data_IF_161902769489
#
_entry.id   IF_161902769489
#
_cell.length_a   1.000
_cell.length_b   1.000
_cell.length_c   1.000
_cell.angle_alpha   90.00
_cell.angle_beta   90.00
_cell.angle_gamma   90.00
#
_symmetry.space_group_name_H-M   'P 1'
#
loop_
_entity.id
_entity.type
_entity.pdbx_description
1 polymer ?
#
# COMPACT_ATOMS: atom_id res chain seq x y z
N UNK A 1 3.10 24.82 11.93
CA UNK A 1 1.80 25.15 12.01
C UNK A 1 0.83 25.27 13.09
N UNK A 2 0.12 26.27 12.64
CA UNK A 2 -1.07 26.88 13.43
C UNK A 2 -2.37 25.93 13.41
N UNK A 3 -2.61 25.15 14.29
CA UNK A 3 -3.56 24.36 13.52
C UNK A 3 -4.96 24.72 13.81
N UNK A 4 -5.46 25.73 14.37
CA UNK A 4 -6.30 26.37 14.17
C UNK A 4 -6.77 27.28 13.00
N UNK A 5 -5.72 27.84 12.45
CA UNK A 5 -5.94 28.21 10.77
C UNK A 5 -6.31 26.92 9.94
N UNK A 6 -5.75 25.59 9.59
CA UNK A 6 -6.03 24.62 9.26
C UNK A 6 -7.37 23.95 9.45
N UNK A 7 -7.97 24.28 10.57
CA UNK A 7 -8.64 23.66 10.86
C UNK A 7 -10.05 24.96 10.58
N UNK A 8 -9.72 26.02 10.39
CA UNK A 8 -10.91 27.37 9.33
C UNK A 8 -10.58 26.79 8.20
N UNK A 9 -9.45 26.56 7.38
CA UNK A 9 -9.58 26.52 5.75
C UNK A 9 -10.42 24.76 5.48
N UNK A 10 -10.39 24.10 6.49
CA UNK A 10 -11.42 22.99 7.04
C UNK A 10 -12.53 23.43 6.40
N UNK A 11 -13.12 24.26 7.70
CA UNK A 11 -14.47 24.60 7.70
C UNK A 11 -14.70 25.28 6.57
N UNK A 12 -13.89 25.96 5.92
CA UNK A 12 -14.14 26.78 4.57
C UNK A 12 -14.36 25.94 3.05
N UNK A 13 -12.92 24.70 3.08
CA UNK A 13 -13.24 24.10 1.71
C UNK A 13 -14.91 23.27 2.28
N UNK A 14 -15.12 22.85 3.41
CA UNK A 14 -16.60 21.79 3.76
C UNK A 14 -18.11 22.84 3.05
N UNK A 15 -17.72 24.57 3.59
CA UNK A 15 -19.00 25.51 2.96
C UNK A 15 -18.84 25.43 1.37
N UNK A 16 -17.57 25.51 1.24
CA UNK A 16 -17.34 25.07 -0.67
C UNK A 16 -17.94 23.87 -0.98
N UNK A 17 -17.66 23.32 -0.49
CA UNK A 17 -18.20 21.76 -0.96
C UNK A 17 -19.74 21.61 -0.63
N UNK A 18 -20.59 22.52 0.15
CA UNK A 18 -21.45 22.51 0.21
C UNK A 18 -22.50 23.60 -0.38
N UNK A 19 -22.20 24.42 -0.76
CA UNK A 19 -22.54 25.56 -1.45
C UNK A 19 -22.57 24.95 -2.99
N UNK A 20 -21.43 24.01 -3.33
CA UNK A 20 -21.23 23.15 -5.06
C UNK A 20 -22.16 21.72 -5.02
N UNK A 21 -23.29 21.48 -4.06
CA UNK A 21 -23.78 20.58 -4.28
C UNK A 21 -22.88 19.12 -3.26
N UNK A 22 -22.04 19.15 -2.92
CA UNK A 22 -21.05 18.43 -2.57
C UNK A 22 -20.24 17.76 -3.43
N UNK A 23 -19.87 18.55 -4.23
CA UNK A 23 -18.21 18.60 -5.27
C UNK A 23 -17.62 19.74 -5.04
N UNK A 24 -16.33 19.03 -5.05
CA UNK A 24 -14.78 20.14 -5.12
C UNK A 24 -13.70 19.92 -5.91
N UNK A 25 -13.35 20.60 -6.83
CA UNK A 25 -12.51 20.42 -7.64
C UNK A 25 -11.20 20.28 -7.03
N UNK A 26 -9.86 19.61 -7.54
CA UNK A 26 -8.56 19.70 -7.32
C UNK A 26 -7.95 20.83 -7.33
N UNK A 27 -8.00 22.35 -7.63
CA UNK A 27 -7.60 23.86 -8.00
C UNK A 27 -8.42 24.14 -6.65
N UNK A 28 -9.71 23.75 -6.50
CA UNK A 28 -10.52 24.55 -5.52
C UNK A 28 -9.74 23.71 -3.96
N UNK A 29 -9.64 22.94 -3.69
CA UNK A 29 -8.84 22.57 -2.77
C UNK A 29 -7.57 22.89 -2.88
N UNK A 30 -6.81 23.03 -3.56
CA UNK A 30 -5.64 23.91 -3.48
C UNK A 30 -5.18 24.88 -3.36
N UNK A 31 -6.40 25.76 -3.86
CA UNK A 31 -6.31 27.10 -3.80
C UNK A 31 -6.68 27.45 -2.77
N UNK A 32 -7.48 26.59 -1.85
CA UNK A 32 -8.27 27.03 -0.55
C UNK A 32 -7.00 26.50 0.70
N UNK A 33 -6.24 25.87 -0.22
CA UNK A 33 -5.05 25.13 1.13
C UNK A 33 -3.63 26.15 0.89
N UNK A 34 -3.73 26.49 -0.13
CA UNK A 34 -2.63 27.36 -0.51
C UNK A 34 -2.41 28.40 0.40
N UNK A 35 -0.56 28.43 0.58
CA UNK A 35 -0.30 29.03 1.39
C UNK A 35 -0.06 28.12 2.87
N UNK A 36 -0.79 27.04 2.96
CA UNK A 36 -0.50 26.27 3.73
C UNK A 36 1.00 25.39 3.46
N UNK A 37 1.92 25.29 3.74
CA UNK A 37 2.80 24.06 3.68
C UNK A 37 2.65 22.68 3.81
N UNK A 38 1.63 22.46 3.18
CA UNK A 38 1.05 20.82 3.13
C UNK A 38 2.08 19.94 2.64
N UNK A 39 2.48 19.21 3.78
CA UNK A 39 3.54 17.63 2.45
C UNK A 39 2.44 17.10 1.49
N UNK A 40 2.42 16.07 1.01
CA UNK A 40 1.89 15.14 -0.14
C UNK A 40 0.67 14.21 1.27
N UNK A 41 1.67 13.75 1.95
CA UNK A 41 0.85 12.80 3.23
C UNK A 41 -0.59 13.70 3.87
N UNK A 42 -0.10 14.86 4.37
CA UNK A 42 -1.10 15.41 4.80
C UNK A 42 -2.37 16.05 3.92
N UNK A 43 -1.84 16.25 2.34
CA UNK A 43 -3.08 16.41 1.29
C UNK A 43 -3.70 15.52 1.53
N UNK A 44 -2.86 14.28 1.20
CA UNK A 44 -4.07 13.20 0.81
C UNK A 44 -4.84 12.78 2.38
N UNK A 45 -4.61 13.22 3.56
CA UNK A 45 -5.17 13.13 4.55
C UNK A 45 -6.28 13.95 4.50
N UNK A 46 -6.19 15.23 4.18
CA UNK A 46 -7.06 16.21 3.58
C UNK A 46 -8.39 15.72 2.54
N UNK A 47 -7.74 15.16 1.36
CA UNK A 47 -8.69 14.60 0.28
C UNK A 47 -9.91 13.11 1.09
N UNK A 48 -8.82 12.53 1.45
CA UNK A 48 -9.47 11.08 2.15
C UNK A 48 -10.45 11.71 3.10
N UNK A 49 -10.36 12.62 4.16
CA UNK A 49 -11.41 13.59 5.20
C UNK A 49 -12.54 13.95 4.16
N UNK A 50 -12.44 14.74 3.22
CA UNK A 50 -13.84 15.31 2.38
C UNK A 50 -14.13 14.47 1.67
N UNK A 51 -13.54 13.10 0.96
CA UNK A 51 -14.18 11.86 0.81
C UNK A 51 -15.05 11.06 1.75
N UNK A 52 -14.30 11.19 3.01
CA UNK A 52 -15.08 10.64 3.69
C UNK A 52 -16.52 11.04 4.45
N UNK A 53 -16.52 12.90 4.20
CA UNK A 53 -17.80 13.58 4.62
C UNK A 53 -18.94 13.62 2.83
N UNK A 54 -18.48 12.52 2.27
CA UNK A 54 -19.56 12.99 1.36
C UNK A 54 -18.97 13.45 0.19
N UNK A 55 -18.62 13.86 0.09
CA UNK A 55 -17.50 15.38 -0.63
C UNK A 55 -17.20 14.65 -2.32
N UNK A 56 -17.98 15.07 -3.10
CA UNK A 56 -17.16 14.03 -4.34
C UNK A 56 -15.72 15.37 -4.96
N UNK A 57 -15.27 14.76 -5.94
CA UNK A 57 -13.99 15.75 -6.17
C UNK A 57 -13.88 15.19 -7.23
N UNK A 58 -14.25 16.18 -8.02
CA UNK A 58 -13.97 16.32 -9.75
C UNK A 58 -12.52 16.99 -9.97
N UNK A 59 -12.01 16.10 -11.56
CA UNK A 59 -10.85 16.02 -11.85
C UNK A 59 -10.42 14.75 -11.19
N UNK A 60 -10.68 13.57 -10.54
CA UNK A 60 -10.29 12.27 -10.49
C UNK A 60 -10.71 11.41 -11.45
N UNK A 61 -11.52 12.15 -12.80
CA UNK A 61 -12.69 11.10 -13.42
C UNK A 61 -11.70 11.18 -14.89
N UNK A 62 -10.58 11.62 -15.03
CA UNK A 62 -9.84 11.31 -15.89
C UNK A 62 -9.40 9.88 -15.66
N UNK A 63 -9.12 9.35 -14.66
CA UNK A 63 -8.59 8.07 -14.41
C UNK A 63 -9.13 6.39 -14.64
N UNK A 64 -10.64 6.93 -15.69
CA UNK A 64 -10.29 5.62 -15.92
C UNK A 64 -9.66 4.99 -17.54
N UNK A 65 -8.43 5.95 -17.87
CA UNK A 65 -7.64 5.74 -18.85
C UNK A 65 -6.51 5.76 -18.63
N UNK A 66 -6.04 6.03 -17.10
CA UNK A 66 -5.01 6.35 -16.96
C UNK A 66 -4.09 4.78 -16.96
N UNK A 67 -3.22 4.28 -17.89
CA UNK A 67 -1.47 3.70 -17.74
C UNK A 67 -2.19 3.91 -16.23
N UNK A 68 -2.24 3.19 -15.58
CA UNK A 68 -1.52 3.12 -13.81
C UNK A 68 -0.34 3.56 -14.16
N UNK A 69 -0.65 5.04 -13.20
CA UNK A 69 0.56 5.52 -13.59
C UNK A 69 1.27 4.90 -11.55
N UNK A 70 1.79 4.12 -12.33
CA UNK A 70 2.31 3.45 -10.70
C UNK A 70 2.98 4.37 -9.99
N UNK A 71 2.87 3.86 -8.81
CA UNK A 71 2.86 5.23 -7.68
C UNK A 71 4.69 5.35 -7.91
N UNK A 72 5.29 5.98 -8.05
CA UNK A 72 6.91 5.55 -8.42
C UNK A 72 7.56 5.11 -7.19
N UNK A 73 7.37 4.30 -7.41
CA UNK A 73 8.74 3.30 -6.51
C UNK A 73 9.50 3.10 -6.65
N UNK A 74 10.51 2.77 -5.75
CA UNK A 74 12.20 2.52 -6.32
C UNK A 74 11.94 0.91 -6.93
N UNK A 75 12.24 1.01 -7.95
CA UNK A 75 12.46 -0.43 -8.50
C UNK A 75 13.85 -0.56 -7.92
N UNK A 76 14.26 -1.84 -7.59
CA UNK A 76 15.48 -2.34 -7.22
C UNK A 76 15.83 -3.35 -7.96
N UNK A 77 17.37 -2.80 -8.06
CA UNK A 77 17.98 -4.26 -9.27
C UNK A 77 18.16 -5.34 -8.08
N UNK A 78 18.20 -6.97 -9.15
CA UNK A 78 18.01 -7.35 -8.32
C UNK A 78 19.73 -7.67 -7.63
N UNK A 79 19.86 -8.34 -6.37
CA UNK A 79 21.16 -8.80 -6.18
C UNK A 79 21.26 -10.44 -6.77
N UNK A 80 22.59 -10.48 -6.80
CA UNK A 80 23.44 -11.80 -7.68
C UNK A 80 22.67 -12.99 -7.10
N UNK A 81 22.43 -13.41 -5.61
CA UNK A 81 21.51 -14.12 -5.09
C UNK A 81 20.57 -14.73 -5.65
N UNK A 82 19.86 -13.24 -6.20
CA UNK A 82 18.64 -13.01 -6.36
C UNK A 82 18.18 -13.66 -7.91
N UNK A 83 19.10 -12.96 -8.75
CA UNK A 83 19.36 -13.42 -9.92
C UNK A 83 19.53 -14.61 -10.05
N UNK A 84 20.26 -15.46 -9.24
CA UNK A 84 20.42 -16.80 -9.48
C UNK A 84 19.34 -17.85 -9.00
N UNK A 85 18.45 -17.23 -7.99
CA UNK A 85 17.16 -18.00 -7.48
C UNK A 85 16.14 -17.62 -8.92
N UNK A 86 15.90 -16.35 -9.18
CA UNK A 86 15.24 -16.78 -10.28
C UNK A 86 15.46 -17.39 -11.84
N UNK A 87 17.03 -17.59 -11.94
CA UNK A 87 17.20 -18.44 -13.05
C UNK A 87 16.75 -19.64 -12.94
N UNK A 88 17.23 -20.41 -11.61
CA UNK A 88 17.00 -22.14 -11.18
C UNK A 88 15.47 -21.98 -11.06
N UNK A 89 14.73 -21.02 -10.62
CA UNK A 89 13.10 -20.83 -10.83
C UNK A 89 12.84 -21.69 -12.23
N UNK A 90 13.46 -20.19 -12.76
CA UNK A 90 12.75 -20.54 -14.42
C UNK A 90 13.40 -21.55 -15.10
N UNK A 91 14.25 -22.24 -14.92
CA UNK A 91 14.97 -23.57 -15.28
C UNK A 91 14.21 -24.63 -14.76
N UNK A 92 13.64 -24.88 -13.58
CA UNK A 92 12.77 -25.82 -13.42
C UNK A 92 11.56 -26.02 -13.96
N UNK A 93 10.71 -24.79 -14.17
CA UNK A 93 9.54 -24.70 -14.56
C UNK A 93 10.03 -25.50 -16.07
N UNK A 94 8.58 -26.17 -16.50
CA UNK A 94 8.28 -26.95 -17.64
C UNK A 94 8.59 -25.74 -19.02
N UNK A 95 8.77 -26.21 -20.57
CA UNK A 95 9.05 -25.82 -21.44
C UNK A 95 7.40 -26.21 -22.11
N UNK A 96 6.77 -25.26 -22.31
CA UNK A 96 5.16 -25.53 -22.61
C UNK A 96 5.15 -25.04 -23.83
N UNK A 97 4.33 -25.45 -24.61
CA UNK A 97 4.38 -24.62 -26.23
C UNK A 97 2.79 -25.10 -26.72
N UNK A 98 1.42 -24.14 -26.36
CA UNK A 98 0.13 -24.12 -26.32
C UNK A 98 -0.24 -23.12 -27.30
N UNK A 99 -1.61 -23.44 -27.72
CA UNK A 99 -2.30 -22.47 -28.86
C UNK A 99 -2.84 -21.64 -27.74
N UNK A 100 -2.33 -20.34 -27.21
CA UNK A 100 -2.83 -19.70 -26.26
C UNK A 100 -4.53 -18.88 -26.65
N UNK A 101 -4.71 -18.73 -27.67
CA UNK A 101 -5.77 -18.37 -28.49
C UNK A 101 -6.86 -19.49 -28.44
N UNK A 102 -6.85 -20.59 -28.26
CA UNK A 102 -7.35 -21.80 -28.18
C UNK A 102 -7.77 -22.26 -26.47
N UNK A 103 -6.80 -22.16 -25.43
CA UNK A 103 -6.84 -22.28 -24.17
C UNK A 103 -7.76 -21.18 -23.84
N UNK A 104 -7.87 -19.91 -24.17
CA UNK A 104 -8.38 -18.78 -23.35
C UNK A 104 -9.95 -18.60 -24.29
N UNK A 105 -10.30 -19.43 -25.18
CA UNK A 105 -11.30 -19.60 -25.79
C UNK A 105 -12.26 -20.99 -25.10
N UNK A 106 -11.14 -21.97 -24.64
CA UNK A 106 -11.59 -23.37 -23.69
C UNK A 106 -11.47 -22.38 -22.49
N UNK A 107 -11.08 -22.00 -22.01
CA UNK A 107 -11.34 -21.05 -20.28
C UNK A 107 -12.52 -20.41 -20.16
N UNK A 108 -13.11 -19.72 -21.52
CA UNK A 108 -14.13 -19.20 -21.46
C UNK A 108 -15.82 -19.92 -21.64
N UNK A 109 -15.38 -21.08 -21.58
CA UNK A 109 -15.93 -22.36 -21.62
C UNK A 109 -16.37 -23.01 -20.37
N UNK A 110 -15.34 -22.53 -19.55
CA UNK A 110 -15.72 -22.95 -18.00
C UNK A 110 -14.56 -24.07 -18.15
N UNK A 111 -13.58 -24.63 -19.36
CA UNK A 111 -12.44 -25.71 -19.34
C UNK A 111 -11.63 -25.76 -18.47
N UNK A 112 -11.43 -26.23 -16.64
CA UNK A 112 -10.37 -26.56 -16.09
C UNK A 112 -9.22 -26.87 -16.60
N UNK A 113 -9.19 -27.62 -17.43
CA UNK A 113 -7.74 -28.09 -17.91
C UNK A 113 -7.03 -26.59 -18.84
N UNK A 114 -7.58 -25.96 -19.19
CA UNK A 114 -7.29 -24.59 -20.10
C UNK A 114 -7.01 -23.84 -19.08
N UNK A 115 -7.42 -23.65 -17.93
CA UNK A 115 -6.81 -22.49 -16.57
C UNK A 115 -5.55 -23.45 -16.29
N UNK A 116 -5.21 -25.07 -16.21
CA UNK A 116 -4.06 -25.32 -15.64
C UNK A 116 -3.42 -25.19 -16.60
N UNK A 117 -3.81 -25.51 -17.50
CA UNK A 117 -2.32 -24.84 -19.09
C UNK A 117 -1.75 -23.07 -19.24
N UNK A 118 -3.28 -22.56 -19.03
CA UNK A 118 -2.58 -21.17 -19.53
C UNK A 118 -1.93 -20.89 -17.87
N UNK A 119 -2.23 -21.64 -16.72
CA UNK A 119 -1.12 -20.88 -15.43
C UNK A 119 0.45 -21.30 -15.91
N UNK A 120 0.21 -22.30 -16.12
CA UNK A 120 1.75 -23.31 -16.05
C UNK A 120 2.23 -23.09 -17.17
N UNK A 121 2.34 -22.52 -18.21
CA UNK A 121 2.15 -21.76 -19.78
C UNK A 121 3.05 -20.44 -18.83
N UNK A 122 2.35 -19.12 -18.21
CA UNK A 122 2.20 -17.92 -17.93
C UNK A 122 3.17 -17.64 -16.79
N UNK A 123 3.52 -19.04 -15.99
CA UNK A 123 4.22 -18.74 -14.51
C UNK A 123 5.47 -18.18 -15.01
N UNK A 124 6.53 -18.38 -16.28
CA UNK A 124 7.43 -17.87 -16.45
C UNK A 124 8.06 -16.62 -16.52
N UNK A 125 6.54 -15.80 -17.19
CA UNK A 125 6.57 -14.63 -17.82
C UNK A 125 5.92 -14.10 -16.49
N UNK A 126 5.29 -14.31 -15.46
CA UNK A 126 4.47 -13.83 -14.33
C UNK A 126 5.85 -13.97 -13.30
N UNK A 127 7.09 -15.02 -13.60
CA UNK A 127 7.89 -14.82 -12.57
C UNK A 127 9.21 -13.38 -12.87
N UNK A 128 9.34 -13.21 -13.88
CA UNK A 128 9.78 -11.77 -14.76
C UNK A 128 9.65 -10.55 -14.35
N UNK A 129 7.66 -10.81 -14.77
CA UNK A 129 7.21 -9.56 -14.32
C UNK A 129 7.07 -8.85 -12.66
N UNK A 130 7.49 -10.72 -11.86
CA UNK A 130 7.57 -9.84 -10.37
C UNK A 130 9.35 -9.79 -10.11
N UNK A 131 10.39 -9.77 -10.54
CA UNK A 131 11.52 -9.46 -10.71
C UNK A 131 11.77 -8.47 -11.50
N UNK A 132 10.99 -7.57 -12.32
CA UNK A 132 11.14 -6.39 -13.06
C UNK A 132 10.49 -5.55 -12.03
N UNK A 133 9.65 -5.65 -11.14
CA UNK A 133 9.31 -5.24 -10.02
C UNK A 133 9.57 -5.44 -8.95
N UNK A 134 10.55 -5.52 -8.60
CA UNK A 134 11.33 -6.00 -7.24
C UNK A 134 11.45 -4.28 -6.42
N UNK A 135 11.29 -4.84 -5.42
CA UNK A 135 11.45 -3.59 -4.23
C UNK A 135 12.14 -4.06 -2.70
N UNK A 136 12.27 -3.33 -2.10
CA UNK A 136 13.07 -3.67 -0.76
C UNK A 136 12.51 -4.24 -0.01
N UNK A 137 10.81 -4.03 0.01
CA UNK A 137 10.18 -3.95 1.14
C UNK A 137 9.53 -6.17 1.08
N UNK A 138 10.21 -6.84 0.04
CA UNK A 138 9.29 -8.20 -0.02
C UNK A 138 10.49 -8.68 -0.82
N UNK A 139 11.01 -10.26 -0.02
CA UNK A 139 11.72 -11.01 -1.04
C UNK A 139 11.35 -11.32 -2.23
N UNK A 140 12.25 -11.32 -3.10
CA UNK A 140 11.71 -11.97 -4.77
C UNK A 140 11.07 -13.19 -4.36
N UNK A 141 11.67 -14.03 -3.80
CA UNK A 141 10.73 -15.46 -3.84
C UNK A 141 9.36 -15.60 -3.03
N UNK A 142 9.48 -14.46 -2.30
CA UNK A 142 7.71 -13.95 -1.80
C UNK A 142 6.97 -13.10 -3.24
N UNK A 143 7.24 -12.52 -3.78
CA UNK A 143 6.91 -11.58 -5.00
C UNK A 143 6.93 -12.39 -5.96
N UNK A 144 7.40 -13.54 -6.21
CA UNK A 144 6.94 -14.49 -7.60
C UNK A 144 5.41 -15.49 -7.26
N UNK A 145 6.04 -15.94 -5.69
CA UNK A 145 4.57 -16.32 -4.69
C UNK A 145 3.40 -15.39 -5.33
N UNK A 146 3.19 -14.09 -5.16
CA UNK A 146 2.50 -13.42 -5.15
C UNK A 146 1.98 -12.82 -6.02
N UNK A 147 2.98 -12.81 -7.20
CA UNK A 147 2.21 -12.70 -8.67
C UNK A 147 1.93 -14.05 -9.47
N UNK A 148 2.26 -15.40 -8.82
CA UNK A 148 1.64 -16.67 -9.50
C UNK A 148 0.07 -17.09 -8.42
N UNK A 149 0.02 -15.96 -7.26
CA UNK A 149 -1.13 -16.28 -6.91
C UNK A 149 -2.15 -15.33 -7.54
N UNK A 150 -1.51 -14.33 -8.17
CA UNK A 150 -2.48 -13.39 -9.11
C UNK A 150 -2.44 -13.62 -10.64
N UNK A 151 -1.64 -14.59 -10.93
CA UNK A 151 -2.24 -14.95 -12.21
C UNK A 151 -3.48 -16.15 -12.10
N UNK A 152 -3.28 -17.46 -10.76
CA UNK A 152 -4.27 -18.07 -11.33
C UNK A 152 -5.87 -17.48 -10.54
N UNK A 153 -5.81 -16.42 -9.49
CA UNK A 153 -6.64 -15.46 -9.16
C UNK A 153 -7.31 -15.28 -10.85
N UNK A 154 -6.74 -14.22 -11.30
CA UNK A 154 -6.86 -13.79 -12.62
C UNK A 154 -7.87 -14.45 -13.51
N UNK A 155 -6.98 -15.61 -14.10
CA UNK A 155 -7.59 -16.65 -14.74
C UNK A 155 -9.07 -17.51 -14.31
N UNK A 156 -9.15 -18.04 -12.72
CA UNK A 156 -9.89 -18.35 -12.33
C UNK A 156 -11.41 -17.22 -12.11
N UNK A 157 -11.08 -16.08 -12.17
CA UNK A 157 -12.00 -14.86 -12.19
C UNK A 157 -12.45 -14.51 -14.21
N UNK A 158 -11.40 -15.20 -14.56
CA UNK A 158 -11.91 -14.71 -16.01
C UNK A 158 -13.80 -14.44 -16.80
N UNK A 159 -14.06 -15.24 -16.37
CA UNK A 159 -15.59 -15.25 -15.97
C UNK A 159 -15.78 -16.36 -17.93
N UNK A 160 -17.00 -16.06 -18.88
CA UNK A 160 -17.37 -16.90 -19.97
C UNK A 160 -16.74 -15.75 -20.71
N UNK A 161 -15.98 -14.64 -20.59
CA UNK A 161 -15.07 -13.95 -21.56
C UNK A 161 -14.32 -14.48 -22.12
N UNK A 162 -13.73 -14.07 -23.32
CA UNK A 162 -12.79 -14.67 -24.07
C UNK A 162 -11.92 -13.56 -23.62
N UNK A 163 -10.86 -13.63 -22.92
CA UNK A 163 -9.48 -12.70 -22.35
C UNK A 163 -8.66 -12.94 -23.32
N UNK A 164 -7.51 -11.95 -23.07
CA UNK A 164 -6.44 -12.49 -23.97
C UNK A 164 -5.10 -12.35 -22.67
N UNK A 165 -4.06 -12.47 -23.48
CA UNK A 165 -2.74 -12.07 -22.91
C UNK A 165 -2.08 -10.65 -22.42
N UNK A 166 -2.87 -9.96 -22.90
CA UNK A 166 -2.80 -8.34 -22.86
C UNK A 166 -4.22 -8.24 -21.33
N UNK A 167 -4.84 -8.71 -21.04
CA UNK A 167 -5.76 -9.08 -20.12
C UNK A 167 -4.74 -9.63 -18.59
N UNK A 168 -4.96 -10.33 -19.20
CA UNK A 168 -3.96 -11.18 -17.66
C UNK A 168 -2.72 -10.88 -17.48
N UNK A 169 -1.66 -10.78 -18.23
CA UNK A 169 -0.68 -9.78 -17.78
C UNK A 169 -1.03 -8.33 -16.95
N UNK A 170 -2.07 -7.95 -17.29
CA UNK A 170 -2.49 -6.17 -16.81
C UNK A 170 -3.14 -6.97 -15.31
N UNK A 171 -3.91 -7.97 -15.41
CA UNK A 171 -4.31 -8.17 -14.01
C UNK A 171 -3.25 -8.87 -12.66
N UNK A 172 -2.20 -9.83 -13.44
CA UNK A 172 -0.87 -9.99 -12.53
C UNK A 172 -0.14 -8.40 -12.23
N UNK A 173 -0.20 -7.55 -12.89
CA UNK A 173 0.40 -6.30 -12.58
C UNK A 173 -0.18 -5.63 -11.74
N UNK A 174 -1.35 -5.63 -11.29
CA UNK A 174 -2.52 -4.92 -10.39
C UNK A 174 -2.44 -6.31 -8.97
N UNK A 175 -2.23 -7.16 -9.29
CA UNK A 175 -2.23 -8.15 -7.84
C UNK A 175 -0.36 -7.91 -7.39
N UNK A 176 0.55 -8.08 -8.01
CA UNK A 176 1.97 -6.80 -7.35
C UNK A 176 1.92 -6.31 -7.26
N UNK A 177 1.17 -5.43 -7.37
CA UNK A 177 1.34 -3.58 -7.24
C UNK A 177 0.37 -3.99 -5.31
N UNK A 178 -1.00 -4.45 -5.87
CA UNK A 178 -1.45 -4.52 -4.57
C UNK A 178 -1.07 -5.05 -3.06
N UNK A 179 0.28 -6.45 -3.33
CA UNK A 179 1.05 -6.41 -2.52
C UNK A 179 1.89 -5.72 -2.08
N UNK A 180 2.60 -4.70 -3.01
CA UNK A 180 3.94 -4.35 -2.52
C UNK A 180 2.72 -2.90 -1.68
N UNK A 181 2.16 -2.55 -2.29
CA UNK A 181 1.10 -1.50 -1.39
C UNK A 181 0.98 -2.25 0.17
N UNK A 182 0.91 -2.98 0.42
CA UNK A 182 0.62 -4.24 1.70
C UNK A 182 1.86 -3.84 2.44
N UNK A 183 2.91 -3.93 1.82
CA UNK A 183 4.13 -4.52 2.19
C UNK A 183 4.24 -3.33 2.81
N UNK A 184 4.38 -1.90 1.78
CA UNK A 184 5.05 -0.58 1.83
C UNK A 184 4.06 0.12 3.32
N UNK A 185 2.82 -0.22 3.14
CA UNK A 185 2.04 0.26 4.64
C UNK A 185 2.43 -0.40 5.81
N UNK A 186 2.75 -1.84 5.75
CA UNK A 186 3.21 -2.29 7.00
C UNK A 186 4.60 -2.13 7.57
N UNK A 187 5.49 -1.46 6.15
CA UNK A 187 6.47 -1.30 6.72
C UNK A 187 6.39 0.21 7.51
N UNK A 188 5.62 0.98 6.51
CA UNK A 188 5.73 2.25 7.51
C UNK A 188 4.77 2.47 8.92
N UNK A 189 3.97 1.30 9.58
CA UNK A 189 3.36 1.30 10.15
C UNK A 189 4.37 0.93 11.71
N UNK A 190 5.53 -0.59 10.80
CA UNK A 190 6.26 -1.13 11.95
C UNK A 190 7.56 0.22 12.00
N UNK A 191 7.70 1.34 11.25
CA UNK A 191 8.81 1.97 11.26
C UNK A 191 8.10 3.30 12.07
N UNK A 192 6.98 3.46 11.90
CA UNK A 192 6.32 4.54 12.64
C UNK A 192 5.82 4.17 14.59
N UNK A 193 5.89 2.55 14.74
CA UNK A 193 6.08 2.16 15.97
C UNK A 193 7.55 2.22 16.64
N UNK A 194 8.36 1.84 16.03
CA UNK A 194 9.67 2.20 16.43
C UNK A 194 10.17 3.47 16.52
N UNK A 195 9.57 4.35 16.18
CA UNK A 195 9.92 5.78 16.01
C UNK A 195 9.48 6.09 17.56
N UNK A 196 7.91 5.59 17.74
CA UNK A 196 7.30 6.06 18.95
C UNK A 196 7.45 5.47 20.36
N UNK A 197 8.19 4.04 20.28
CA UNK A 197 9.09 3.56 20.92
C UNK A 197 10.45 4.07 21.12
N UNK A 198 10.68 4.57 20.39
CA UNK A 198 12.58 5.71 20.64
C UNK A 198 12.06 6.88 21.10
N UNK A 199 11.02 7.41 21.40
CA UNK A 199 10.42 8.47 21.67
C UNK A 199 10.13 8.51 22.86
N UNK A 200 9.50 7.07 23.36
CA UNK A 200 9.04 6.86 24.84
C UNK A 200 10.45 6.47 25.38
N UNK A 201 10.83 5.65 25.07
CA UNK A 201 12.44 5.43 25.82
C UNK A 201 13.45 6.59 26.01
N UNK A 202 13.55 7.43 25.14
CA UNK A 202 14.05 8.89 25.21
C UNK A 202 13.87 9.31 26.47
N UNK A 203 12.17 9.27 26.57
CA UNK A 203 11.48 10.13 27.70
C UNK A 203 11.52 9.70 28.73
N UNK A 204 11.53 8.47 29.08
CA UNK A 204 11.51 7.01 30.75
C UNK A 204 12.93 7.71 30.69
N UNK A 205 13.98 7.73 30.01
CA UNK A 205 15.64 7.88 30.51
C UNK A 205 15.35 9.15 30.53
N UNK A 206 15.36 10.33 30.10
CA UNK A 206 15.07 11.37 30.61
C UNK A 206 15.21 11.62 32.38
N UNK A 207 13.87 10.65 32.31
CA UNK A 207 12.75 10.73 33.52
C UNK A 207 13.60 10.43 34.79
N UNK A 208 14.55 9.27 34.32
CA UNK A 208 15.27 8.34 35.24
C UNK A 208 16.83 8.80 35.64
N UNK A 209 17.29 9.91 34.62
CA UNK A 209 18.70 10.34 34.70
C UNK A 209 18.25 11.21 35.88
N UNK A 210 16.88 12.31 36.41
CA UNK A 210 16.72 12.73 37.62
C UNK A 210 16.67 12.13 38.93
N UNK A 211 17.86 12.22 39.68
CA UNK A 211 17.91 11.59 40.91
C UNK A 211 16.66 11.32 41.42
N UNK A 212 15.47 11.80 41.96
CA UNK A 212 14.07 12.03 42.69
C UNK A 212 13.73 10.85 42.16
N UNK A 213 12.84 9.67 42.48
CA UNK A 213 12.41 8.40 42.45
C UNK A 213 10.91 8.87 42.72
N UNK A 214 10.21 9.89 42.53
CA UNK A 214 9.02 10.52 42.71
C UNK A 214 8.36 11.27 41.41
N UNK A 215 9.45 11.63 40.22
CA UNK A 215 8.74 11.83 39.44
C UNK A 215 7.89 11.37 38.06
N UNK A 216 8.39 10.07 38.33
CA UNK A 216 7.51 8.87 37.14
C UNK A 216 6.36 9.69 36.87
N UNK A 217 6.07 10.05 35.85
CA UNK A 217 5.16 10.39 35.45
C UNK A 217 3.92 8.95 35.04
N UNK A 218 2.37 9.31 35.21
CA UNK A 218 1.81 7.96 35.12
C UNK A 218 1.50 7.81 33.70
N UNK A 219 0.83 6.42 33.35
CA UNK A 219 0.43 6.56 31.86
C UNK A 219 -0.36 7.15 31.28
N UNK A 220 -1.53 8.12 32.39
CA UNK A 220 -2.12 9.19 31.76
C UNK A 220 -1.59 10.45 31.43
N UNK A 221 -0.23 10.57 32.06
CA UNK A 221 0.84 11.77 31.96
C UNK A 221 1.53 11.44 30.46
N UNK A 222 1.86 10.45 29.81
CA UNK A 222 2.82 9.49 28.45
C UNK A 222 1.61 9.57 27.63
N UNK A 223 0.69 9.74 27.80
CA UNK A 223 -0.65 9.17 26.92
C UNK A 223 -0.91 11.09 26.48
N UNK A 224 -0.20 11.81 27.23
CA UNK A 224 -0.61 13.48 26.86
C UNK A 224 0.38 14.10 26.27
N UNK A 225 1.47 13.37 26.36
CA UNK A 225 3.08 13.83 26.45
C UNK A 225 3.19 12.89 24.54
N UNK A 226 2.78 11.74 24.59
CA UNK A 226 2.93 11.36 23.13
C UNK A 226 1.55 11.64 22.50
N UNK A 227 0.78 11.94 22.77
CA UNK A 227 -0.39 11.79 22.06
C UNK A 227 -0.94 10.70 21.26
N UNK A 228 -1.26 10.06 22.18
CA UNK A 228 -1.27 8.50 22.13
C UNK A 228 -2.38 7.44 23.16
N UNK A 229 -3.29 6.67 22.33
CA UNK A 229 -4.25 6.27 23.68
C UNK A 229 -3.24 5.96 24.69
N UNK A 230 -3.95 5.57 26.02
CA UNK A 230 -3.36 5.03 27.12
C UNK A 230 -3.55 3.91 26.69
N UNK A 231 -4.23 3.21 26.24
CA UNK A 231 -4.45 1.45 25.82
C UNK A 231 -3.21 1.42 24.71
N UNK A 232 -3.08 1.95 23.78
CA UNK A 232 -2.00 2.03 22.47
C UNK A 232 -0.64 2.11 23.91
N UNK A 233 -0.31 2.88 24.60
CA UNK A 233 0.81 3.13 25.53
C UNK A 233 0.97 1.42 26.51
N UNK A 234 0.05 1.27 26.75
CA UNK A 234 0.10 -0.06 27.59
C UNK A 234 0.53 -1.43 26.88
N UNK A 235 -0.41 -1.39 25.64
CA UNK A 235 -0.04 -2.46 24.94
C UNK A 235 1.30 -2.38 24.54
N UNK A 236 2.29 -1.62 23.84
CA UNK A 236 3.76 -1.20 23.86
C UNK A 236 4.61 -1.58 25.10
N UNK A 237 4.10 -1.18 26.13
CA UNK A 237 5.24 -1.32 27.79
C UNK A 237 5.27 -3.00 27.61
N UNK A 238 3.74 -3.04 27.60
CA UNK A 238 3.46 -4.96 27.59
C UNK A 238 4.74 -5.69 26.37
N UNK A 239 4.63 -5.13 25.34
CA UNK A 239 5.58 -5.51 24.53
C UNK A 239 7.09 -5.54 24.77
N UNK A 240 7.39 -4.45 25.44
CA UNK A 240 8.53 -3.98 25.46
C UNK A 240 9.50 -4.84 27.11
N UNK A 241 8.67 -5.43 27.75
CA UNK A 241 8.61 -5.97 28.48
C UNK A 241 8.85 -5.36 29.23
N UNK A 242 8.14 -4.33 30.00
CA UNK A 242 8.46 -3.22 31.60
C UNK A 242 7.08 -3.38 32.63
N UNK A 243 6.42 -4.37 32.21
CA UNK A 243 5.59 -4.97 33.55
C UNK A 243 6.08 -5.51 34.61
N UNK A 244 7.03 -4.40 35.75
CA UNK A 244 7.29 -5.25 37.04
C UNK A 244 6.77 -3.88 37.57
#
# INVERSE_FOLDING_TARGET
MNVQEFQNKLKEIQTIAKANGNSLTTIQIRDTFAGMELDKTQLLGVLKYLTSQGIQIEGMEDSATEETKEPERKIIPLTPEEETYLRNYLEELPELSIDTAQAFAALANGDQDALQSLTSYYMKETAKMAADMNAEEIFLADLIQEANLALIQALGSAGNEVRDEKWLMNEVRKGIIAVLEEQTQRKFADDSLVARVEKLESAVRELNDDEDDKNAFSIDELAIILDMKVDEIRDILRLTGDDK
#
